data_IF_648811093731
#
_entry.id   IF_648811093731
#
_cell.length_a   1.000
_cell.length_b   1.000
_cell.length_c   1.000
_cell.angle_alpha   90.00
_cell.angle_beta   90.00
_cell.angle_gamma   90.00
#
_symmetry.space_group_name_H-M   'P 1'
#
loop_
_entity.id
_entity.type
_entity.pdbx_description
1 polymer ?
#
# COMPACT_ATOMS: atom_id res chain seq x y z
N UNK A 1 -31.05 0.46 18.63
CA UNK A 1 -31.56 1.05 18.18
C UNK A 1 -30.47 2.08 17.54
N UNK A 2 -31.49 2.20 16.06
CA UNK A 2 -30.14 3.36 15.33
C UNK A 2 -30.40 4.41 15.19
N UNK A 3 -29.61 5.22 15.50
CA UNK A 3 -29.70 6.93 15.79
C UNK A 3 -30.41 7.56 14.29
N UNK A 4 -31.05 8.51 14.18
CA UNK A 4 -31.59 9.27 12.84
C UNK A 4 -30.19 9.79 12.40
N UNK A 5 -29.61 9.15 10.95
CA UNK A 5 -28.61 9.81 10.56
C UNK A 5 -28.92 11.43 10.00
N UNK A 6 -28.26 12.20 10.39
CA UNK A 6 -28.06 13.41 9.92
C UNK A 6 -27.80 14.43 8.52
N UNK A 7 -28.56 14.65 8.04
CA UNK A 7 -28.66 15.38 6.74
C UNK A 7 -27.61 16.75 6.91
N UNK A 8 -26.31 16.83 5.90
CA UNK A 8 -25.25 17.92 6.37
C UNK A 8 -25.05 17.57 4.82
N UNK A 9 -23.49 18.51 4.61
CA UNK A 9 -22.84 18.84 3.40
C UNK A 9 -20.97 18.12 3.99
N UNK A 10 -20.48 17.91 3.14
CA UNK A 10 -18.87 17.35 3.32
C UNK A 10 -17.92 18.36 3.70
N UNK A 11 -18.71 19.93 3.64
CA UNK A 11 -18.02 21.25 4.07
C UNK A 11 -18.18 21.37 5.32
N UNK A 12 -19.30 21.43 5.98
CA UNK A 12 -19.98 21.78 7.55
C UNK A 12 -19.02 20.04 8.46
N UNK A 13 -19.40 18.47 7.44
CA UNK A 13 -19.14 17.79 8.63
C UNK A 13 -17.24 17.15 8.49
N UNK A 14 -16.51 17.45 7.34
CA UNK A 14 -15.46 17.53 7.27
C UNK A 14 -14.62 18.46 5.95
N UNK A 15 -14.44 19.88 6.98
CA UNK A 15 -13.91 20.94 5.54
C UNK A 15 -12.37 20.36 5.08
N UNK A 16 -12.12 20.39 3.83
CA UNK A 16 -11.04 20.30 2.78
C UNK A 16 -9.71 21.40 3.30
N UNK A 17 -8.99 21.29 2.99
CA UNK A 17 -8.31 22.14 4.04
C UNK A 17 -6.93 22.05 2.80
N UNK A 18 -6.67 22.89 2.10
CA UNK A 18 -5.61 22.97 1.10
C UNK A 18 -4.02 22.86 1.84
N UNK A 19 -3.22 21.93 0.74
CA UNK A 19 -2.44 21.36 1.08
C UNK A 19 -1.00 22.89 0.95
N UNK A 20 0.02 22.33 1.82
CA UNK A 20 1.22 23.83 1.29
C UNK A 20 2.42 23.40 0.14
N UNK A 21 2.61 24.60 -0.69
CA UNK A 21 3.38 23.87 -1.71
C UNK A 21 4.42 23.74 -1.06
N UNK A 22 4.99 22.66 -1.40
CA UNK A 22 6.50 21.99 -1.20
C UNK A 22 7.20 21.25 -1.95
N UNK A 23 8.22 22.33 -2.79
CA UNK A 23 9.20 21.41 -3.92
C UNK A 23 9.69 20.93 -3.65
N UNK A 24 10.43 19.60 -4.39
CA UNK A 24 11.10 18.71 -4.38
C UNK A 24 12.58 19.44 -3.29
N UNK A 25 12.99 20.70 -4.49
CA UNK A 25 14.06 21.08 -3.97
C UNK A 25 14.08 22.21 -2.24
N UNK A 26 13.45 21.91 -2.02
CA UNK A 26 13.24 22.62 -0.21
C UNK A 26 12.76 21.47 0.72
N UNK A 27 12.51 20.35 -0.08
CA UNK A 27 12.13 18.90 1.44
C UNK A 27 14.03 19.05 1.46
N UNK A 28 14.10 18.75 2.61
CA UNK A 28 15.38 18.19 3.67
C UNK A 28 14.89 17.19 4.65
N UNK A 29 16.13 15.90 4.83
CA UNK A 29 16.12 14.95 4.85
C UNK A 29 15.28 15.22 5.96
N UNK A 30 14.28 13.54 6.33
CA UNK A 30 13.91 13.27 7.45
C UNK A 30 12.30 12.10 7.10
N UNK A 31 11.68 12.28 8.05
CA UNK A 31 11.11 11.06 8.22
C UNK A 31 9.54 11.49 7.83
N UNK A 32 9.21 12.38 7.62
CA UNK A 32 7.48 12.66 7.60
C UNK A 32 7.48 12.64 6.43
N UNK A 33 6.64 11.48 5.96
CA UNK A 33 5.92 11.86 4.58
C UNK A 33 5.32 12.60 4.08
N UNK A 34 6.06 13.40 2.70
CA UNK A 34 5.06 14.06 2.10
C UNK A 34 4.19 13.45 0.88
N UNK A 35 2.93 13.96 0.61
CA UNK A 35 1.91 13.47 -0.12
C UNK A 35 1.18 14.23 -0.97
N UNK A 36 1.73 13.77 -2.43
CA UNK A 36 0.79 14.41 -3.73
C UNK A 36 -0.44 13.73 -3.64
N UNK A 37 -1.00 13.83 -5.24
CA UNK A 37 -2.47 13.70 -5.06
C UNK A 37 -2.51 12.09 -5.61
N UNK A 38 -1.55 11.15 -5.95
CA UNK A 38 -1.35 10.02 -5.85
C UNK A 38 -0.38 9.19 -5.09
N UNK A 39 -0.69 9.77 -3.80
CA UNK A 39 0.28 9.28 -2.42
C UNK A 39 1.50 9.58 -2.18
N UNK A 40 2.49 9.30 -1.57
CA UNK A 40 3.23 9.34 -1.19
C UNK A 40 4.25 9.66 -2.16
N UNK A 41 5.04 10.78 -1.78
CA UNK A 41 6.30 11.59 -3.40
C UNK A 41 7.34 12.00 -2.55
N UNK A 42 7.48 11.47 -1.66
CA UNK A 42 9.12 12.00 -0.72
C UNK A 42 9.07 12.07 0.72
N UNK A 43 9.81 12.72 1.46
CA UNK A 43 10.03 13.13 3.16
C UNK A 43 10.39 14.25 3.30
N UNK A 44 10.22 14.46 4.71
CA UNK A 44 10.54 16.18 5.17
C UNK A 44 10.76 15.98 6.45
N UNK A 45 11.58 16.91 6.69
CA UNK A 45 12.12 16.75 8.16
C UNK A 45 10.77 17.25 9.37
N UNK A 46 9.77 18.10 8.87
CA UNK A 46 8.56 18.90 9.73
C UNK A 46 6.96 18.33 8.57
N UNK A 47 6.59 17.52 9.85
CA UNK A 47 4.95 17.95 8.93
C UNK A 47 4.72 18.86 8.98
N UNK A 48 3.06 19.30 7.86
CA UNK A 48 1.98 20.12 8.10
C UNK A 48 0.85 19.77 9.00
N UNK A 49 0.83 17.98 9.26
CA UNK A 49 -0.16 18.08 10.03
C UNK A 49 0.34 16.54 10.73
N UNK A 50 0.35 17.35 12.30
CA UNK A 50 1.05 16.85 13.61
C UNK A 50 0.55 15.53 13.73
N UNK A 51 -0.57 15.26 13.27
CA UNK A 51 -1.30 13.68 13.43
C UNK A 51 -1.34 13.13 12.33
N UNK A 52 -2.68 12.03 12.33
CA UNK A 52 -3.53 11.49 11.62
C UNK A 52 -4.37 12.28 10.70
N UNK A 53 -4.75 11.85 9.32
CA UNK A 53 -5.64 12.72 8.65
C UNK A 53 -6.02 12.16 7.05
N UNK A 54 -6.51 12.73 6.57
CA UNK A 54 -6.82 12.07 5.15
C UNK A 54 -6.29 12.98 3.92
N UNK A 55 -5.67 12.58 2.89
CA UNK A 55 -4.67 13.57 2.14
C UNK A 55 -6.31 13.07 1.04
N UNK A 56 -6.46 14.03 -0.10
CA UNK A 56 -7.80 13.55 -1.27
C UNK A 56 -6.67 14.47 -2.38
N UNK A 57 -6.57 14.19 -3.40
CA UNK A 57 -6.35 14.35 -4.84
C UNK A 57 -7.02 15.62 -5.55
N UNK A 58 -6.27 16.92 -5.69
CA UNK A 58 -7.09 17.91 -6.00
C UNK A 58 -6.37 17.87 -6.74
N UNK A 59 -5.15 17.81 -7.97
CA UNK A 59 -4.81 18.22 -9.08
C UNK A 59 -4.04 16.52 -9.38
N UNK A 60 -3.66 15.98 -10.73
CA UNK A 60 -3.82 15.27 -11.66
C UNK A 60 -4.48 13.66 -11.23
N UNK A 61 -3.99 12.92 -10.12
CA UNK A 61 -4.99 11.87 -9.85
C UNK A 61 -5.79 12.49 -8.99
N UNK A 62 -7.24 13.14 -9.49
CA UNK A 62 -8.37 13.66 -8.88
C UNK A 62 -9.17 13.00 -7.91
N UNK A 63 -9.52 13.19 -6.62
CA UNK A 63 -10.35 12.26 -5.90
C UNK A 63 -10.09 11.47 -5.39
N UNK A 64 -8.47 10.91 -5.83
CA UNK A 64 -7.94 9.81 -4.85
C UNK A 64 -7.97 10.08 -3.45
N UNK A 65 -8.18 8.97 -2.54
CA UNK A 65 -7.96 9.72 -1.02
C UNK A 65 -7.16 8.49 -0.43
N UNK A 66 -6.38 8.98 0.67
CA UNK A 66 -5.53 8.34 1.37
C UNK A 66 -5.96 8.65 3.11
N UNK A 67 -6.01 7.56 3.62
CA UNK A 67 -5.83 7.67 4.90
C UNK A 67 -4.45 7.85 5.96
N UNK A 68 -3.70 8.34 6.47
CA UNK A 68 -2.55 8.83 6.86
C UNK A 68 -2.70 8.68 8.17
N UNK A 69 -1.71 7.71 8.70
CA UNK A 69 -1.72 7.36 10.52
C UNK A 69 -0.69 8.31 10.76
N UNK A 70 0.27 8.60 10.42
CA UNK A 70 1.73 9.53 11.06
C UNK A 70 1.39 10.69 10.33
N UNK A 71 1.94 11.70 11.25
CA UNK A 71 2.41 13.07 11.32
C UNK A 71 2.93 13.18 9.76
N UNK A 72 2.42 14.26 8.72
CA UNK A 72 2.86 14.12 7.48
C UNK A 72 2.81 15.32 6.99
N UNK A 73 3.46 15.92 5.54
CA UNK A 73 3.07 16.76 4.42
C UNK A 73 2.23 16.22 3.45
N UNK A 74 0.72 17.65 3.44
CA UNK A 74 -0.14 17.48 2.20
C UNK A 74 0.52 18.67 1.21
N UNK A 75 0.93 18.48 0.11
CA UNK A 75 1.40 19.37 -1.24
C UNK A 75 0.34 20.08 -1.40
N UNK A 76 0.48 21.54 -2.66
CA UNK A 76 -0.44 22.07 -2.77
C UNK A 76 -1.86 21.86 -3.73
N UNK A 77 -1.02 20.37 -4.46
CA UNK A 77 -2.28 19.56 -5.42
C UNK A 77 -3.21 19.04 -5.08
N UNK A 78 -2.99 19.02 -3.22
CA UNK A 78 -3.95 17.76 -2.62
C UNK A 78 -4.78 18.78 -1.26
N UNK A 79 -5.94 18.11 -1.04
CA UNK A 79 -6.56 18.98 -0.01
C UNK A 79 -6.30 17.68 1.11
N UNK A 80 -6.40 18.16 2.76
CA UNK A 80 -6.39 17.39 3.53
C UNK A 80 -7.32 17.47 4.43
N UNK A 81 -8.26 16.44 5.29
CA UNK A 81 -8.46 16.85 6.59
C UNK A 81 -8.16 16.08 7.82
N UNK A 82 -8.45 16.90 8.66
CA UNK A 82 -7.49 16.17 10.55
C UNK A 82 -8.65 15.41 11.15
N UNK A 83 -8.73 15.19 12.28
CA UNK A 83 -8.94 14.68 13.34
C UNK A 83 -9.74 16.20 13.96
N UNK A 84 -11.10 15.52 14.55
CA UNK A 84 -11.88 16.52 15.24
C UNK A 84 -12.60 15.43 16.29
N UNK A 85 -13.10 16.13 17.10
CA UNK A 85 -13.92 15.53 18.76
C UNK A 85 -15.10 15.35 18.44
N UNK A 86 -15.98 15.55 17.09
CA UNK A 86 -17.08 15.19 16.94
C UNK A 86 -17.15 14.49 15.51
N UNK A 87 -16.01 14.05 15.13
CA UNK A 87 -16.07 12.56 14.28
C UNK A 87 -15.17 11.68 14.61
N UNK A 88 -15.04 10.48 13.60
CA UNK A 88 -14.28 9.76 13.80
C UNK A 88 -13.79 9.55 12.35
N UNK A 89 -12.59 9.94 12.08
CA UNK A 89 -11.36 10.09 11.07
C UNK A 89 -11.16 8.54 9.95
N UNK A 90 -11.31 7.58 10.49
CA UNK A 90 -11.48 6.64 9.57
C UNK A 90 -12.71 6.17 9.26
N UNK A 91 -14.48 6.41 9.82
CA UNK A 91 -15.27 7.15 9.56
C UNK A 91 -15.63 7.66 7.81
N UNK A 92 -14.79 8.90 8.13
CA UNK A 92 -15.03 10.24 7.53
C UNK A 92 -13.89 9.70 5.91
N UNK A 93 -12.76 8.72 6.34
CA UNK A 93 -12.06 8.23 5.60
C UNK A 93 -13.14 7.61 4.22
N UNK A 94 -13.91 6.39 4.76
CA UNK A 94 -14.56 5.44 4.33
C UNK A 94 -16.20 6.35 3.68
N UNK A 95 -16.04 7.47 4.06
CA UNK A 95 -17.13 8.26 3.73
C UNK A 95 -16.69 9.19 2.25
N UNK A 96 -15.42 9.50 2.70
CA UNK A 96 -15.06 10.74 1.37
C UNK A 96 -15.39 9.39 0.16
N UNK A 97 -14.63 8.13 0.28
CA UNK A 97 -14.23 6.82 -0.34
C UNK A 97 -15.65 6.80 -0.95
N UNK A 98 -17.04 6.58 -0.83
CA UNK A 98 -18.15 6.44 -1.24
C UNK A 98 -18.84 7.48 -2.00
N UNK A 99 -17.62 8.87 -1.77
CA UNK A 99 -18.79 9.78 -2.55
C UNK A 99 -18.49 9.66 -4.15
N UNK A 100 -17.23 9.24 -4.41
CA UNK A 100 -17.10 8.92 -6.23
C UNK A 100 -16.33 10.63 -6.66
N UNK A 101 -15.44 10.93 -5.49
CA UNK A 101 -15.30 12.40 -5.79
C UNK A 101 -13.65 12.55 -6.96
N UNK A 102 -13.57 11.57 -7.54
CA UNK A 102 -12.87 10.96 -9.13
C UNK A 102 -13.55 11.34 -9.92
N UNK A 103 -15.19 11.53 -10.34
CA UNK A 103 -15.93 11.59 -10.98
C UNK A 103 -16.37 13.19 -10.86
N UNK A 104 -16.19 14.43 -9.83
CA UNK A 104 -16.26 15.60 -9.94
C UNK A 104 -15.34 16.12 -10.25
N UNK A 105 -14.91 16.40 -11.56
CA UNK A 105 -13.72 16.54 -12.51
C UNK A 105 -14.62 17.90 -12.77
N UNK A 106 -14.25 18.93 -12.69
CA UNK A 106 -15.04 19.80 -14.32
C UNK A 106 -14.03 19.57 -15.64
N UNK A 107 -14.88 19.88 -16.48
CA UNK A 107 -14.47 20.50 -18.04
C UNK A 107 -13.77 21.48 -18.06
N UNK A 108 -12.43 21.83 -17.51
CA UNK A 108 -11.22 22.46 -17.69
C UNK A 108 -10.06 21.96 -18.28
N UNK A 109 -9.48 22.57 -19.03
CA UNK A 109 -8.06 22.08 -19.67
C UNK A 109 -7.16 21.67 -18.64
N UNK A 110 -7.42 21.81 -17.22
CA UNK A 110 -6.50 21.20 -16.28
C UNK A 110 -7.23 20.41 -15.38
N UNK A 111 -7.61 18.95 -15.38
CA UNK A 111 -8.51 18.49 -14.71
C UNK A 111 -8.00 18.81 -13.21
N UNK A 112 -9.53 18.97 -12.43
CA UNK A 112 -9.39 19.22 -10.88
C UNK A 112 -10.33 18.86 -10.37
N UNK A 113 -10.25 18.64 -8.42
CA UNK A 113 -11.54 18.57 -7.71
C UNK A 113 -11.93 20.22 -7.20
N UNK A 114 -12.94 20.77 -7.75
CA UNK A 114 -13.33 22.11 -6.99
C UNK A 114 -13.90 21.84 -5.80
N UNK A 115 -12.98 22.83 -4.82
CA UNK A 115 -13.45 22.57 -3.30
C UNK A 115 -14.99 22.85 -3.07
N UNK A 116 -15.20 23.76 -3.48
CA UNK A 116 -16.73 24.46 -3.22
C UNK A 116 -17.83 23.45 -3.85
N UNK A 117 -17.42 22.62 -4.69
CA UNK A 117 -18.30 21.60 -5.18
C UNK A 117 -18.64 20.68 -4.54
N UNK A 118 -17.24 19.94 -4.10
CA UNK A 118 -17.27 18.73 -3.22
C UNK A 118 -17.80 19.12 -1.73
N UNK A 119 -17.68 20.89 -0.94
CA UNK A 119 -18.24 21.13 0.09
C UNK A 119 -19.48 20.90 -0.50
N UNK A 120 -20.06 21.51 -1.06
CA UNK A 120 -21.79 21.10 -1.68
C UNK A 120 -22.26 19.95 -1.56
N UNK A 121 -21.56 18.48 -1.66
CA UNK A 121 -21.28 17.71 -1.38
C UNK A 121 -22.67 17.32 0.05
N UNK A 122 -23.96 16.74 -0.64
CA UNK A 122 -24.85 16.33 0.71
C UNK A 122 -24.68 14.95 1.07
N UNK A 123 -24.13 14.59 2.28
CA UNK A 123 -24.03 13.49 2.90
C UNK A 123 -24.97 13.15 3.85
N UNK A 124 -25.04 11.90 4.16
CA UNK A 124 -25.56 11.27 5.62
C UNK A 124 -24.56 10.92 6.66
N UNK A 125 -24.82 11.66 7.59
CA UNK A 125 -24.09 11.05 8.75
C UNK A 125 -24.48 10.70 10.23
N UNK A 126 -24.41 9.21 10.72
CA UNK A 126 -24.35 8.64 12.08
C UNK A 126 -24.55 9.32 12.99
N UNK A 127 -24.40 9.71 14.35
CA UNK A 127 -23.80 9.54 15.79
C UNK A 127 -22.41 9.18 15.83
N UNK A 128 -22.15 9.61 16.77
CA UNK A 128 -20.03 9.47 16.97
C UNK A 128 -19.89 7.91 17.03
N UNK A 129 -20.61 7.60 17.84
CA UNK A 129 -21.07 6.31 18.38
C UNK A 129 -21.04 4.91 17.11
N UNK A 130 -22.22 5.60 16.57
CA UNK A 130 -22.06 4.38 15.07
C UNK A 130 -21.08 4.64 14.52
N UNK A 131 -20.41 6.11 14.02
CA UNK A 131 -19.58 6.16 13.11
C UNK A 131 -18.34 5.19 13.54
N UNK A 132 -17.80 5.44 14.83
CA UNK A 132 -16.85 4.57 15.53
C UNK A 132 -17.07 2.89 14.80
N UNK A 133 -18.65 2.43 14.92
CA UNK A 133 -18.39 1.36 15.01
C UNK A 133 -18.50 0.59 13.51
N UNK A 134 -18.75 1.55 12.70
CA UNK A 134 -18.76 1.24 10.89
C UNK A 134 -16.91 1.39 10.31
N UNK A 135 -16.87 2.42 11.34
CA UNK A 135 -15.37 2.38 11.23
C UNK A 135 -14.44 1.08 11.66
N UNK A 136 -14.74 0.32 12.97
CA UNK A 136 -13.98 -0.75 13.19
C UNK A 136 -14.37 -1.75 12.45
N UNK A 137 -15.30 -1.94 12.10
CA UNK A 137 -16.04 -3.00 10.76
C UNK A 137 -15.19 -3.05 9.98
N UNK A 138 -15.31 -1.70 9.00
CA UNK A 138 -14.47 -1.25 7.38
C UNK A 138 -12.83 -1.56 7.99
N UNK A 139 -12.65 -1.17 9.04
CA UNK A 139 -11.18 -1.26 9.67
C UNK A 139 -10.15 -2.48 9.48
N UNK A 140 -11.54 -3.41 10.09
CA UNK A 140 -10.64 -4.62 10.43
C UNK A 140 -11.05 -5.51 9.43
N UNK A 141 -11.76 -5.55 8.28
CA UNK A 141 -10.92 -5.99 6.94
C UNK A 141 -9.86 -4.68 5.99
N UNK A 142 -9.85 -4.07 5.87
CA UNK A 142 -8.65 -3.48 5.66
C UNK A 142 -7.39 -4.08 6.27
N UNK A 143 -7.14 -4.08 7.36
CA UNK A 143 -6.22 -4.77 8.05
C UNK A 143 -5.98 -6.16 7.74
N UNK A 144 -7.13 -7.19 7.41
CA UNK A 144 -7.00 -8.25 7.29
C UNK A 144 -6.97 -8.34 5.56
N UNK A 145 -6.97 -7.97 4.39
CA UNK A 145 -6.13 -7.46 3.39
C UNK A 145 -5.16 -7.28 3.45
N UNK A 146 -4.47 -6.01 4.01
CA UNK A 146 -3.03 -5.75 4.32
C UNK A 146 -2.25 -6.77 4.89
N UNK A 147 -2.73 -7.33 6.03
CA UNK A 147 -1.98 -8.33 6.65
C UNK A 147 -2.13 -9.66 5.28
N UNK A 148 -3.42 -9.89 4.20
CA UNK A 148 -3.10 -11.09 3.35
C UNK A 148 -2.12 -10.38 2.68
N UNK A 149 -2.11 -9.19 2.10
CA UNK A 149 -0.89 -8.84 0.90
C UNK A 149 0.75 -8.94 1.27
N UNK A 150 0.71 -8.32 2.71
CA UNK A 150 2.19 -8.54 3.65
C UNK A 150 2.82 -10.20 3.53
N UNK A 151 1.65 -11.51 3.91
CA UNK A 151 1.66 -13.12 4.01
C UNK A 151 2.21 -13.64 2.52
N UNK A 152 1.60 -12.84 2.08
CA UNK A 152 1.81 -13.27 -0.02
C UNK A 152 3.32 -12.84 -0.19
N UNK A 153 3.91 -11.37 -0.38
CA UNK A 153 5.00 -10.85 -0.67
C UNK A 153 5.90 -11.61 0.65
N UNK A 154 5.53 -12.11 1.64
CA UNK A 154 6.77 -13.15 2.59
C UNK A 154 6.74 -14.48 2.20
N UNK A 155 5.19 -15.23 1.36
CA UNK A 155 5.55 -16.24 0.96
C UNK A 155 6.31 -16.51 -1.08
N UNK A 156 5.83 -15.22 -0.98
CA UNK A 156 6.71 -15.43 -2.37
C UNK A 156 8.01 -15.37 -2.10
N UNK A 157 8.74 -14.61 -1.10
CA UNK A 157 9.99 -14.16 -1.23
C UNK A 157 10.66 -15.59 -0.52
N UNK A 158 9.81 -16.04 -0.11
CA UNK A 158 10.30 -17.74 0.89
C UNK A 158 10.83 -18.59 -0.85
N UNK A 159 9.64 -18.16 -1.32
CA UNK A 159 9.56 -19.63 -2.65
C UNK A 159 10.77 -19.02 -3.08
N UNK A 160 11.20 -17.69 -3.68
CA UNK A 160 12.29 -17.64 -4.58
C UNK A 160 13.79 -17.63 -3.96
N UNK A 161 13.71 -17.66 -2.52
CA UNK A 161 14.99 -17.84 -2.05
C UNK A 161 15.61 -19.11 -1.82
N UNK A 162 14.58 -20.49 -1.56
CA UNK A 162 14.29 -21.75 -1.59
C UNK A 162 14.41 -22.09 -2.98
N UNK A 163 13.67 -21.61 -4.20
CA UNK A 163 14.00 -21.92 -5.54
C UNK A 163 15.51 -21.38 -5.74
N UNK A 164 16.34 -20.11 -5.99
CA UNK A 164 17.32 -19.83 -5.93
C UNK A 164 18.51 -20.87 -4.72
N UNK A 165 18.02 -21.00 -3.91
CA UNK A 165 19.04 -21.84 -3.21
C UNK A 165 19.19 -23.54 -3.78
N UNK A 166 18.10 -23.58 -4.22
CA UNK A 166 18.06 -25.55 -4.74
C UNK A 166 18.42 -25.33 -5.94
N UNK A 167 18.10 -24.85 -6.73
CA UNK A 167 17.92 -24.70 -8.60
C UNK A 167 18.90 -23.98 -8.92
N UNK A 168 19.45 -22.83 -8.16
CA UNK A 168 20.75 -22.11 -9.02
C UNK A 168 21.96 -22.08 -8.42
N UNK A 169 21.72 -22.37 -6.81
CA UNK A 169 23.37 -22.31 -6.14
C UNK A 169 23.50 -23.90 -5.77
N UNK A 170 22.43 -24.50 -5.92
CA UNK A 170 22.12 -25.95 -5.63
C UNK A 170 22.82 -26.23 -4.06
N UNK A 171 22.17 -25.46 -3.24
CA UNK A 171 23.52 -25.73 -2.34
C UNK A 171 22.80 -27.20 -1.27
N UNK A 172 21.43 -27.87 -1.75
CA UNK A 172 21.28 -28.98 -1.02
C UNK A 172 22.67 -30.13 -1.87
N UNK A 173 23.54 -29.81 -2.67
CA UNK A 173 24.14 -30.82 -3.17
C UNK A 173 25.26 -30.81 -2.46
N UNK A 174 26.11 -29.57 -2.13
CA UNK A 174 26.83 -29.62 -1.49
C UNK A 174 26.94 -30.24 -0.02
N UNK A 175 26.14 -30.20 0.54
CA UNK A 175 26.33 -31.20 2.01
C UNK A 175 26.13 -32.53 1.77
N UNK A 176 25.54 -33.17 0.40
CA UNK A 176 25.42 -34.44 0.13
C UNK A 176 26.53 -34.70 -0.19
N UNK A 177 27.94 -34.46 -0.83
CA UNK A 177 29.07 -34.31 -1.73
C UNK A 177 29.92 -34.57 -0.39
N UNK A 178 29.39 -34.25 0.63
CA UNK A 178 30.08 -34.43 2.56
C UNK A 178 29.76 -35.91 2.97
N UNK A 179 28.56 -36.81 2.75
CA UNK A 179 27.46 -37.38 3.30
C UNK A 179 26.84 -37.08 4.39
N UNK A 180 26.81 -35.55 4.20
CA UNK A 180 25.79 -35.24 5.46
C UNK A 180 24.35 -34.63 4.54
N UNK A 181 23.38 -34.73 5.70
CA UNK A 181 22.21 -34.46 5.42
C UNK A 181 21.73 -32.60 5.11
N UNK A 182 21.50 -32.19 3.99
CA UNK A 182 20.97 -30.51 4.14
C UNK A 182 20.09 -30.35 5.13
N UNK A 183 20.68 -28.83 5.49
CA UNK A 183 19.88 -28.14 6.50
C UNK A 183 18.18 -27.64 6.11
N UNK A 184 17.25 -27.55 7.13
CA UNK A 184 15.92 -27.57 7.25
C UNK A 184 15.37 -28.36 5.99
N UNK A 185 15.34 -29.32 5.73
CA UNK A 185 14.81 -30.23 4.34
C UNK A 185 14.39 -31.67 5.25
N UNK A 186 13.61 -32.33 4.71
CA UNK A 186 13.04 -33.46 5.13
C UNK A 186 14.03 -34.62 3.99
N UNK A 187 14.24 -35.71 4.69
CA UNK A 187 15.12 -36.88 4.62
C UNK A 187 14.55 -37.23 2.80
N UNK A 188 13.06 -37.42 2.59
CA UNK A 188 12.61 -37.48 1.70
C UNK A 188 12.87 -36.75 0.41
N UNK A 189 12.67 -35.29 0.41
CA UNK A 189 13.23 -34.31 -0.53
C UNK A 189 14.74 -34.09 -0.27
N UNK A 190 15.30 -34.39 0.29
CA UNK A 190 16.90 -34.87 0.38
C UNK A 190 17.45 -35.70 -0.81
N UNK A 191 16.75 -36.95 -0.64
CA UNK A 191 16.96 -37.41 -1.70
C UNK A 191 16.72 -37.86 -3.07
N UNK A 192 15.95 -36.39 -3.28
CA UNK A 192 15.46 -35.93 -4.75
C UNK A 192 16.45 -35.33 -5.25
N UNK A 193 17.82 -34.90 -4.48
CA UNK A 193 18.93 -34.12 -5.02
C UNK A 193 20.16 -35.17 -5.30
N UNK A 194 21.19 -34.97 -6.10
CA UNK A 194 22.35 -35.89 -6.23
C UNK A 194 23.16 -35.44 -5.04
N UNK A 195 24.03 -36.07 -4.92
CA UNK A 195 25.05 -36.15 -4.29
C UNK A 195 26.32 -35.49 -5.10
N UNK A 196 26.58 -35.05 -6.34
CA UNK A 196 27.45 -34.97 -7.10
C UNK A 196 27.11 -34.09 -8.15
N UNK A 197 28.55 -33.40 -8.48
CA UNK A 197 28.35 -32.49 -9.22
C UNK A 197 29.30 -32.80 -10.95
N UNK A 198 28.98 -32.28 -11.94
CA UNK A 198 29.27 -32.66 -13.59
C UNK A 198 29.59 -31.76 -14.11
N UNK A 199 30.66 -31.63 -14.99
CA UNK A 199 30.93 -30.55 -16.11
C UNK A 199 30.05 -30.48 -16.90
N UNK A 200 29.57 -29.24 -17.30
CA UNK A 200 28.39 -28.91 -18.41
C UNK A 200 28.75 -27.69 -19.21
N UNK A 201 28.23 -26.97 -20.18
CA UNK A 201 28.66 -26.01 -21.50
C UNK A 201 28.31 -24.99 -20.17
N UNK A 202 27.64 -24.78 -19.43
CA UNK A 202 26.98 -23.89 -18.38
C UNK A 202 27.71 -23.81 -16.80
N UNK A 203 29.09 -24.50 -16.86
CA UNK A 203 29.81 -24.64 -15.76
C UNK A 203 29.45 -26.16 -15.07
N UNK A 204 29.98 -25.98 -13.53
CA UNK A 204 29.49 -26.94 -12.85
C UNK A 204 27.82 -27.28 -12.12
N UNK A 205 27.10 -28.56 -13.03
CA UNK A 205 25.96 -28.60 -12.61
C UNK A 205 25.56 -29.92 -11.88
N UNK A 206 24.54 -29.72 -10.84
CA UNK A 206 23.92 -31.65 -10.24
C UNK A 206 23.90 -32.45 -11.21
N UNK A 207 24.44 -33.54 -11.22
CA UNK A 207 24.23 -34.88 -11.70
C UNK A 207 22.96 -34.96 -12.73
N UNK A 208 22.69 -35.32 -13.42
CA UNK A 208 21.53 -35.43 -13.71
C UNK A 208 20.15 -34.55 -14.06
N UNK A 209 21.07 -32.77 -13.90
CA UNK A 209 20.69 -32.03 -14.54
C UNK A 209 20.86 -31.58 -16.07
N UNK A 210 19.89 -31.47 -16.78
CA UNK A 210 20.07 -31.94 -18.21
C UNK A 210 19.79 -29.73 -18.55
N UNK A 211 20.17 -29.38 -19.82
CA UNK A 211 20.36 -27.81 -20.11
C UNK A 211 18.52 -27.93 -20.92
N UNK A 212 17.81 -28.17 -20.86
CA UNK A 212 15.99 -27.70 -21.49
C UNK A 212 16.55 -26.95 -22.42
N UNK A 213 17.20 -27.17 -23.82
CA UNK A 213 16.99 -26.17 -24.98
C UNK A 213 15.61 -26.06 -24.75
N UNK A 214 15.58 -24.90 -24.73
CA UNK A 214 13.80 -23.98 -24.87
C UNK A 214 13.92 -23.58 -26.42
N UNK A 215 13.65 -24.57 -27.36
CA UNK A 215 13.89 -24.26 -28.55
C UNK A 215 12.41 -22.74 -28.74
N UNK A 216 13.18 -21.51 -29.39
CA UNK A 216 12.04 -20.71 -29.09
C UNK A 216 11.63 -20.84 -30.59
N UNK A 217 10.54 -21.75 -31.09
CA UNK A 217 9.41 -21.74 -31.76
C UNK A 217 9.27 -19.55 -32.36
N UNK A 218 9.45 -19.17 -33.54
CA UNK A 218 9.17 -18.11 -34.34
C UNK A 218 8.17 -18.09 -34.39
#
# INVERSE_FOLDING_TARGET
MGGKWLKTTVGEFCPLTYGKNLPEKRRKQGTYQVYGSNGPVGFHNKPLVKGEGIVIGRKGTVGAIHYVALPFWSIDTTFYVTNSEDRDLRFTYYLLESLGLEHMNTDSAVPGLNRDAAHARKILVPGLYEQRAIAHILGSLDDKIELNRQMAQTLESIARAIFKSWFVDFDPVKPKMEGKQPEGMSEEVAALFPDKFVESELGMIPEGGGSLKVSRRV
#
